data_IF_475466887648
#
_entry.id   IF_475466887648
#
_cell.length_a   1.000
_cell.length_b   1.000
_cell.length_c   1.000
_cell.angle_alpha   90.00
_cell.angle_beta   90.00
_cell.angle_gamma   90.00
#
_symmetry.space_group_name_H-M   'P 1'
#
loop_
_entity.id
_entity.type
_entity.pdbx_description
1 polymer ?
#
# COMPACT_ATOMS: atom_id res chain seq x y z
N UNK A 1 25.73 39.45 101.42
CA UNK A 1 25.13 39.76 99.91
C UNK A 1 26.36 39.28 99.32
N UNK A 2 26.34 38.73 97.80
CA UNK A 2 27.25 38.38 96.90
C UNK A 2 26.93 37.88 95.48
N UNK A 3 28.15 37.92 94.94
CA UNK A 3 28.34 38.51 93.60
C UNK A 3 27.33 37.68 92.76
N UNK A 4 27.55 38.00 91.21
CA UNK A 4 27.06 37.16 89.59
C UNK A 4 26.47 36.70 89.40
N UNK A 5 25.21 36.34 88.59
CA UNK A 5 25.69 36.50 86.64
C UNK A 5 24.60 36.73 86.01
N UNK A 6 24.49 37.03 84.63
CA UNK A 6 25.23 37.01 83.49
C UNK A 6 24.96 38.38 82.63
N UNK A 7 24.70 37.98 81.52
CA UNK A 7 24.58 39.53 80.32
C UNK A 7 23.82 38.71 79.00
N UNK A 8 23.56 39.52 78.31
CA UNK A 8 23.38 39.31 76.61
C UNK A 8 22.10 38.22 76.07
N UNK A 9 21.30 38.52 74.58
CA UNK A 9 21.16 39.87 74.16
C UNK A 9 20.45 39.81 73.14
N UNK A 10 19.61 40.58 72.41
CA UNK A 10 18.94 40.72 70.64
C UNK A 10 18.32 41.71 70.20
N UNK A 11 18.41 41.88 69.32
CA UNK A 11 18.06 42.95 68.18
C UNK A 11 16.76 42.99 67.00
N UNK A 12 16.06 44.19 67.19
CA UNK A 12 14.85 44.86 66.04
C UNK A 12 15.52 46.08 65.42
N UNK A 13 15.21 45.88 64.12
CA UNK A 13 15.02 47.30 63.31
C UNK A 13 14.36 47.20 62.67
N UNK A 14 13.80 48.30 62.08
CA UNK A 14 12.76 48.44 60.76
C UNK A 14 13.47 48.87 59.40
N UNK A 15 12.06 48.51 58.69
CA UNK A 15 12.45 48.73 56.96
C UNK A 15 11.49 49.28 56.10
N UNK A 16 11.53 50.34 55.67
CA UNK A 16 10.27 50.94 55.28
C UNK A 16 9.87 50.57 54.02
N UNK A 17 8.60 51.21 53.82
CA UNK A 17 7.87 50.56 52.20
C UNK A 17 8.21 51.82 51.14
N UNK A 18 8.24 51.54 50.15
CA UNK A 18 8.30 51.81 49.19
C UNK A 18 8.24 51.75 47.91
N UNK A 19 6.95 52.29 47.25
CA UNK A 19 5.88 51.60 46.33
C UNK A 19 6.94 52.29 44.91
N UNK A 20 7.06 51.25 44.23
CA UNK A 20 7.07 51.44 42.89
C UNK A 20 6.44 50.73 41.69
N UNK A 21 5.66 52.24 40.99
CA UNK A 21 5.06 51.80 39.98
C UNK A 21 5.85 50.76 39.08
N UNK A 22 5.67 49.36 38.88
CA UNK A 22 5.97 48.89 37.02
C UNK A 22 5.36 49.44 36.41
N UNK A 23 5.69 50.44 35.39
CA UNK A 23 5.25 50.32 34.27
C UNK A 23 5.05 49.38 33.24
N UNK A 24 4.46 49.10 33.02
CA UNK A 24 3.66 47.48 32.20
C UNK A 24 3.97 48.30 30.41
N UNK A 25 5.08 48.43 30.15
CA UNK A 25 5.26 48.31 28.91
C UNK A 25 3.97 47.62 27.87
N UNK A 26 3.01 48.34 27.81
CA UNK A 26 2.23 47.91 26.78
C UNK A 26 2.73 46.91 25.65
N UNK A 27 2.39 45.72 25.21
CA UNK A 27 3.15 44.78 25.13
C UNK A 27 3.79 45.06 23.89
N UNK A 28 4.68 44.66 23.15
CA UNK A 28 5.43 45.22 21.89
C UNK A 28 5.10 43.76 21.05
N UNK A 29 3.75 44.64 20.13
CA UNK A 29 2.96 43.78 19.72
C UNK A 29 3.54 43.21 18.54
N UNK A 30 4.11 41.99 19.05
CA UNK A 30 5.11 41.09 17.86
C UNK A 30 4.22 39.82 17.65
N UNK A 31 4.76 39.70 15.88
CA UNK A 31 4.08 38.66 15.86
C UNK A 31 4.81 37.13 15.75
N UNK A 32 4.08 36.48 16.23
CA UNK A 32 5.05 34.75 15.93
C UNK A 32 5.33 34.51 14.65
N UNK A 33 6.69 34.27 14.40
CA UNK A 33 7.10 33.46 13.38
C UNK A 33 6.08 31.81 13.08
N UNK A 34 5.37 31.62 12.53
CA UNK A 34 4.51 30.33 12.09
C UNK A 34 5.94 29.07 12.23
N UNK A 35 5.22 28.12 13.33
CA UNK A 35 5.89 26.81 13.23
C UNK A 35 6.06 26.42 11.72
N UNK A 36 7.16 25.36 11.58
CA UNK A 36 7.24 24.58 10.38
C UNK A 36 5.67 24.24 9.98
N UNK A 37 5.97 24.27 8.92
CA UNK A 37 4.72 23.94 7.97
C UNK A 37 4.63 21.82 8.14
N UNK A 38 3.50 21.65 8.68
CA UNK A 38 3.39 20.09 8.53
C UNK A 38 2.46 19.69 7.33
N UNK A 39 2.07 18.51 7.22
CA UNK A 39 1.23 18.03 5.95
C UNK A 39 0.43 16.70 6.35
N UNK A 40 -0.29 16.18 5.91
CA UNK A 40 -1.42 15.11 6.32
C UNK A 40 -0.39 13.57 4.79
N UNK A 41 0.60 14.41 3.68
CA UNK A 41 1.00 13.42 2.89
C UNK A 41 1.68 11.91 3.54
N UNK A 42 1.77 11.21 3.03
CA UNK A 42 2.88 10.13 3.61
C UNK A 42 4.08 10.56 2.80
N UNK A 43 5.07 9.93 3.73
CA UNK A 43 6.23 9.84 3.72
C UNK A 43 7.12 10.17 2.47
N UNK A 44 6.48 9.57 1.41
CA UNK A 44 6.67 9.59 0.26
C UNK A 44 6.97 11.19 -0.96
N UNK A 45 5.83 12.04 -0.01
CA UNK A 45 5.18 13.28 -0.32
C UNK A 45 5.10 13.46 -1.67
N UNK A 46 4.11 11.56 -1.84
CA UNK A 46 3.85 11.82 -3.40
C UNK A 46 1.94 11.65 -3.42
N UNK A 47 1.54 11.88 -3.94
CA UNK A 47 -0.17 11.67 -4.19
C UNK A 47 -0.81 11.91 -5.47
N UNK A 48 -2.10 11.52 -5.62
CA UNK A 48 -2.55 11.11 -7.02
C UNK A 48 -3.42 12.77 -7.12
N UNK A 49 -3.45 13.40 -8.32
CA UNK A 49 -3.94 14.43 -8.86
C UNK A 49 -5.82 14.56 -8.33
N UNK A 50 -6.33 15.44 -8.03
CA UNK A 50 -7.46 15.62 -7.81
C UNK A 50 -7.90 14.91 -6.41
N UNK A 51 -6.98 14.37 -5.68
CA UNK A 51 -6.77 14.07 -4.28
C UNK A 51 -7.08 15.23 -3.46
N UNK A 52 -7.32 15.15 -1.97
CA UNK A 52 -7.40 16.22 -0.82
C UNK A 52 -6.88 16.01 -0.47
N UNK A 53 -5.62 16.95 0.44
CA UNK A 53 -4.62 16.71 1.88
C UNK A 53 -4.44 17.91 2.21
N UNK A 54 -4.12 17.96 3.55
CA UNK A 54 -3.57 19.44 4.58
C UNK A 54 -2.02 19.52 4.24
N UNK A 55 -2.09 20.71 4.40
CA UNK A 55 -1.05 21.96 5.35
C UNK A 55 -1.49 22.11 6.26
N UNK A 56 -0.31 22.11 7.53
CA UNK A 56 -0.96 22.55 8.66
C UNK A 56 -0.03 23.44 9.56
N UNK A 57 0.13 24.20 10.49
CA UNK A 57 0.74 24.41 11.72
C UNK A 57 0.70 23.71 12.94
N UNK A 58 1.16 23.14 13.74
CA UNK A 58 0.75 22.57 14.94
C UNK A 58 0.31 23.17 15.91
N UNK A 59 0.92 24.04 16.25
CA UNK A 59 0.90 24.71 17.76
C UNK A 59 0.47 25.91 17.13
N UNK A 60 -1.30 26.57 17.25
CA UNK A 60 -1.89 27.30 16.78
C UNK A 60 -1.56 28.73 17.75
N UNK A 61 -1.23 30.27 17.40
CA UNK A 61 -1.23 31.02 18.17
C UNK A 61 -2.22 31.77 18.22
N UNK A 62 -2.93 32.08 19.62
CA UNK A 62 -3.96 32.73 19.86
C UNK A 62 -4.36 34.03 19.41
N UNK A 63 -5.17 34.27 18.32
CA UNK A 63 -5.13 35.05 17.94
C UNK A 63 -4.74 35.86 16.72
N UNK A 64 -4.11 34.76 16.07
CA UNK A 64 -3.68 35.32 14.44
C UNK A 64 -3.99 34.68 13.68
N UNK A 65 -4.05 35.44 12.59
CA UNK A 65 -4.58 35.06 11.23
C UNK A 65 -3.81 34.33 10.13
N UNK A 66 -3.85 33.33 9.69
CA UNK A 66 -2.76 32.75 8.76
C UNK A 66 -3.15 33.16 7.56
N UNK A 67 -2.35 33.32 6.89
CA UNK A 67 -2.32 33.78 5.16
C UNK A 67 -1.42 32.42 4.57
N UNK A 68 -1.95 32.07 3.72
CA UNK A 68 -1.35 30.93 2.98
C UNK A 68 -1.16 31.16 1.63
N UNK A 69 -0.12 30.87 1.12
CA UNK A 69 0.43 31.62 -0.97
C UNK A 69 0.75 30.00 -1.05
N UNK A 70 0.15 29.65 -2.00
CA UNK A 70 -0.01 28.27 -3.16
C UNK A 70 0.74 28.49 -4.07
N UNK A 71 1.45 27.40 -4.70
CA UNK A 71 1.57 27.32 -6.33
C UNK A 71 0.24 26.92 -7.05
N UNK A 72 0.55 27.04 -8.54
CA UNK A 72 -0.66 27.18 -9.61
C UNK A 72 -1.01 25.77 -9.14
N UNK A 73 -0.22 24.80 -9.07
CA UNK A 73 -0.97 23.08 -8.68
C UNK A 73 -1.06 22.98 -7.52
N UNK A 74 -1.56 23.74 -6.63
CA UNK A 74 -2.45 23.48 -5.86
C UNK A 74 -3.84 24.54 -5.50
N UNK A 75 -4.70 24.17 -5.65
CA UNK A 75 -6.64 24.41 -5.68
C UNK A 75 -6.83 24.52 -4.10
N UNK A 76 -6.52 25.77 -3.25
CA UNK A 76 -7.36 25.94 -2.20
C UNK A 76 -8.71 24.88 -1.93
N UNK A 77 -9.20 24.41 -1.00
CA UNK A 77 -10.86 23.96 -0.80
C UNK A 77 -10.99 24.57 0.28
N UNK A 78 -10.17 24.59 1.28
CA UNK A 78 -10.60 25.14 3.05
C UNK A 78 -9.59 25.54 3.18
N UNK A 79 -10.10 26.44 4.42
CA UNK A 79 -8.67 26.61 6.06
C UNK A 79 -8.52 28.30 5.53
N UNK A 80 -8.07 28.77 4.78
CA UNK A 80 -7.21 30.26 4.18
C UNK A 80 -7.79 31.47 5.65
N UNK A 81 -7.04 31.72 6.37
CA UNK A 81 -6.90 32.15 7.50
C UNK A 81 -6.68 31.44 9.01
N UNK A 82 -6.92 30.44 9.15
CA UNK A 82 -6.58 29.58 9.98
C UNK A 82 -5.32 28.78 10.00
N UNK A 83 -4.69 27.88 11.25
CA UNK A 83 -3.31 26.89 11.14
C UNK A 83 -3.48 25.41 10.24
N UNK A 84 -4.62 25.10 9.44
CA UNK A 84 -4.83 24.45 8.67
C UNK A 84 -5.19 24.50 7.38
N UNK A 85 -5.20 24.26 6.31
CA UNK A 85 -5.43 24.66 4.84
C UNK A 85 -5.63 23.10 4.60
N UNK A 86 -6.51 22.46 3.23
CA UNK A 86 -6.96 21.59 2.91
C UNK A 86 -7.11 21.81 1.20
N UNK A 87 -5.80 21.42 0.65
CA UNK A 87 -5.47 21.74 -0.78
C UNK A 87 -5.82 20.29 -1.86
N UNK A 88 -6.04 20.98 -3.22
CA UNK A 88 -6.71 20.17 -4.04
C UNK A 88 -5.14 19.63 -5.56
N UNK A 89 -4.73 18.71 -5.41
CA UNK A 89 -3.56 18.69 -6.58
C UNK A 89 -3.79 18.49 -7.95
N UNK A 90 -3.64 19.63 -8.99
CA UNK A 90 -3.95 19.70 -10.40
C UNK A 90 -3.87 17.93 -10.99
N UNK A 91 -4.84 17.52 -11.71
CA UNK A 91 -5.08 16.17 -12.24
C UNK A 91 -3.90 15.64 -13.27
N UNK A 92 -3.04 16.71 -13.95
CA UNK A 92 -2.25 16.57 -15.19
C UNK A 92 -0.77 15.78 -14.27
N UNK A 93 -0.79 16.18 -12.98
CA UNK A 93 0.37 15.81 -12.32
C UNK A 93 1.43 17.20 -12.48
N UNK A 94 2.81 16.38 -12.04
CA UNK A 94 3.85 17.13 -11.95
C UNK A 94 4.64 17.61 -10.33
N UNK A 95 5.72 18.06 -10.13
CA UNK A 95 6.18 18.53 -8.72
C UNK A 95 6.32 19.94 -8.59
N UNK A 96 5.81 20.07 -6.93
CA UNK A 96 5.73 21.20 -6.63
C UNK A 96 7.32 21.09 -6.49
N UNK A 97 8.02 22.24 -6.50
CA UNK A 97 9.18 22.53 -5.89
C UNK A 97 9.49 23.19 -4.78
N UNK A 98 10.66 22.88 -3.46
CA UNK A 98 10.80 23.65 -2.62
C UNK A 98 10.40 25.44 -2.40
N UNK A 99 10.08 25.66 -1.34
CA UNK A 99 9.70 26.97 -1.67
C UNK A 99 8.46 27.40 -2.32
N UNK A 100 7.88 26.52 -3.26
CA UNK A 100 6.83 27.18 -3.33
C UNK A 100 5.40 26.97 -3.08
N UNK A 101 5.27 26.81 -1.89
CA UNK A 101 4.30 27.10 -0.68
C UNK A 101 4.58 27.78 0.52
N UNK A 102 3.57 28.62 1.11
CA UNK A 102 4.01 29.35 2.67
C UNK A 102 3.10 29.84 3.00
N UNK A 103 3.48 30.23 4.20
CA UNK A 103 2.51 30.72 5.11
C UNK A 103 3.00 31.84 6.02
N UNK A 104 2.03 33.09 6.34
CA UNK A 104 2.60 34.09 6.93
C UNK A 104 1.53 34.36 8.53
N UNK A 105 1.95 34.68 9.60
CA UNK A 105 1.07 34.94 10.55
C UNK A 105 0.99 36.48 10.37
N UNK A 106 -0.48 37.06 10.94
CA UNK A 106 -1.09 38.10 10.55
C UNK A 106 -1.93 38.58 11.70
N UNK A 107 -1.75 39.89 12.06
CA UNK A 107 -2.10 40.48 13.78
C UNK A 107 -2.12 41.95 13.11
N UNK A 108 -3.23 42.47 13.95
CA UNK A 108 -3.52 44.27 13.87
C UNK A 108 -2.83 44.58 12.42
N UNK A 109 -3.05 44.12 11.38
CA UNK A 109 -2.42 44.78 10.39
C UNK A 109 -1.10 44.73 9.92
N UNK A 110 -0.48 44.10 10.53
CA UNK A 110 1.39 43.66 10.39
C UNK A 110 1.08 42.23 10.06
N UNK A 111 2.32 42.01 9.77
CA UNK A 111 2.68 40.15 9.17
C UNK A 111 4.14 39.74 9.96
N UNK A 112 4.18 38.55 9.82
CA UNK A 112 5.45 38.04 9.68
C UNK A 112 6.29 37.82 8.44
N UNK A 113 7.34 37.45 8.91
CA UNK A 113 8.21 36.48 7.31
C UNK A 113 7.52 35.68 7.08
N UNK A 114 6.68 35.28 5.94
CA UNK A 114 6.87 33.98 5.15
C UNK A 114 7.44 32.69 5.60
N UNK A 115 6.73 32.10 6.53
CA UNK A 115 7.54 30.46 6.27
C UNK A 115 7.23 29.63 5.26
N UNK A 116 8.51 29.12 4.40
CA UNK A 116 7.89 28.29 3.12
C UNK A 116 8.11 26.80 3.56
N UNK A 117 7.75 25.96 3.01
CA UNK A 117 7.82 24.91 2.82
C UNK A 117 8.85 24.07 2.55
N UNK A 118 10.19 23.39 2.81
CA UNK A 118 11.24 23.41 2.65
C UNK A 118 11.44 21.51 1.70
N UNK A 119 10.45 20.92 1.00
CA UNK A 119 10.13 19.93 0.74
C UNK A 119 10.02 20.02 -0.75
N UNK A 120 10.02 18.90 -1.42
CA UNK A 120 9.72 18.73 -2.63
C UNK A 120 8.25 17.97 -2.50
N UNK A 121 7.17 18.45 -3.41
CA UNK A 121 5.58 17.53 -2.97
C UNK A 121 5.20 17.05 -5.08
N UNK A 122 5.06 15.55 -5.14
CA UNK A 122 4.62 14.81 -6.25
C UNK A 122 3.36 14.84 -6.53
N UNK A 123 2.96 15.63 -7.46
CA UNK A 123 1.57 15.47 -7.85
C UNK A 123 1.51 14.89 -8.82
N UNK A 124 1.06 12.81 -8.89
CA UNK A 124 0.88 12.19 -9.45
C UNK A 124 -0.01 12.15 -10.55
N UNK A 125 -0.05 12.14 -11.94
CA UNK A 125 -1.38 11.89 -12.92
C UNK A 125 -2.42 10.82 -12.71
N UNK A 126 -3.56 11.21 -12.32
CA UNK A 126 -3.98 9.57 -11.37
C UNK A 126 -4.10 8.57 -11.91
N UNK A 127 -4.39 7.07 -11.47
CA UNK A 127 -4.34 5.71 -11.73
C UNK A 127 -5.53 5.57 -12.96
N UNK A 128 -4.87 5.38 -14.27
CA UNK A 128 -5.72 4.96 -15.32
C UNK A 128 -6.96 3.88 -14.26
N UNK A 129 -8.30 4.97 -14.67
CA UNK A 129 -9.43 4.23 -14.29
C UNK A 129 -10.20 3.36 -15.29
N UNK A 130 -10.71 2.40 -15.25
CA UNK A 130 -11.34 1.15 -15.89
C UNK A 130 -12.64 0.71 -15.48
N UNK A 131 -14.05 0.79 -16.90
CA UNK A 131 -14.86 0.87 -16.45
C UNK A 131 -14.76 -0.89 -16.42
N UNK A 132 -15.72 -0.95 -15.22
CA UNK A 132 -15.80 -2.18 -14.60
C UNK A 132 -15.53 -2.61 -13.46
N UNK A 133 -14.17 -2.32 -13.23
CA UNK A 133 -13.16 -2.57 -12.38
C UNK A 133 -12.75 -1.57 -11.47
N UNK A 134 -12.70 -1.89 -10.33
CA UNK A 134 -12.04 -0.50 -9.23
C UNK A 134 -10.76 -0.71 -9.09
N UNK A 135 -9.40 0.35 -9.39
CA UNK A 135 -8.50 0.31 -9.59
C UNK A 135 -7.98 1.36 -8.42
N UNK A 136 -6.51 0.98 -7.89
CA UNK A 136 -5.96 2.13 -7.04
C UNK A 136 -4.44 2.20 -7.73
N UNK A 137 -3.39 3.21 -7.13
CA UNK A 137 -1.98 2.92 -7.27
C UNK A 137 -1.47 2.50 -5.65
N UNK A 138 -0.59 1.60 -5.87
CA UNK A 138 0.72 1.07 -4.83
C UNK A 138 2.13 1.35 -5.26
N UNK A 139 2.81 2.35 -4.74
CA UNK A 139 3.85 2.73 -5.08
C UNK A 139 3.74 3.41 -6.39
N UNK A 140 4.70 3.22 -7.62
CA UNK A 140 4.30 3.34 -9.10
C UNK A 140 3.26 2.60 -9.51
N UNK A 141 2.88 1.41 -9.53
CA UNK A 141 2.15 0.71 -10.38
C UNK A 141 1.07 0.63 -9.86
N UNK A 142 0.17 0.63 -10.91
CA UNK A 142 -1.56 0.65 -10.79
C UNK A 142 -2.29 -0.73 -10.76
N UNK A 143 -3.23 -1.13 -9.74
CA UNK A 143 -3.78 -2.54 -9.45
C UNK A 143 -4.94 -2.61 -10.43
N UNK A 144 -5.60 -3.75 -10.50
CA UNK A 144 -6.69 -3.50 -9.93
C UNK A 144 -7.18 -4.23 -8.99
N UNK A 145 -7.82 -3.78 -8.26
CA UNK A 145 -8.66 -4.53 -6.63
C UNK A 145 -9.46 -5.55 -6.63
N UNK A 146 -10.19 -5.87 -8.11
CA UNK A 146 -10.83 -7.04 -8.13
C UNK A 146 -10.12 -8.30 -9.04
N UNK A 147 -10.21 -9.26 -9.46
CA UNK A 147 -10.05 -10.28 -10.27
C UNK A 147 -10.27 -10.31 -11.30
N UNK A 148 -9.61 -10.34 -12.63
CA UNK A 148 -10.22 -10.62 -13.87
C UNK A 148 -11.66 -11.38 -14.49
N UNK A 149 -12.13 -10.34 -15.15
CA UNK A 149 -13.60 -10.93 -15.64
C UNK A 149 -13.85 -10.57 -16.70
N UNK A 150 -12.86 -10.63 -17.47
CA UNK A 150 -12.89 -10.72 -18.94
C UNK A 150 -13.83 -11.66 -19.32
N UNK A 151 -14.52 -11.87 -20.60
CA UNK A 151 -14.95 -12.62 -21.52
C UNK A 151 -14.47 -12.68 -23.49
N UNK A 152 -13.94 -11.58 -23.20
CA UNK A 152 -13.32 -11.65 -24.80
C UNK A 152 -14.16 -11.58 -25.97
N UNK A 153 -13.87 -11.12 -26.90
CA UNK A 153 -14.91 -10.47 -27.81
C UNK A 153 -15.50 -11.19 -28.14
N UNK A 154 -15.77 -12.60 -28.11
CA UNK A 154 -16.66 -14.02 -28.52
C UNK A 154 -17.31 -14.35 -27.23
N UNK A 155 -17.13 -14.10 -26.41
CA UNK A 155 -17.44 -14.47 -25.21
C UNK A 155 -17.15 -15.80 -24.11
N UNK A 156 -15.95 -16.11 -25.23
CA UNK A 156 -15.11 -17.57 -24.62
C UNK A 156 -13.99 -17.75 -23.89
N UNK A 157 -13.28 -16.52 -23.67
CA UNK A 157 -11.96 -16.02 -22.91
C UNK A 157 -12.24 -16.73 -21.34
N UNK A 158 -11.50 -17.53 -20.67
CA UNK A 158 -11.79 -18.29 -19.58
C UNK A 158 -13.11 -18.87 -19.30
N UNK A 159 -13.57 -19.10 -17.88
CA UNK A 159 -15.04 -19.80 -17.46
C UNK A 159 -15.08 -19.02 -16.00
N UNK A 160 -16.37 -19.21 -15.69
CA UNK A 160 -16.52 -19.13 -14.27
C UNK A 160 -16.22 -20.36 -13.22
N UNK A 161 -16.04 -19.86 -11.94
CA UNK A 161 -15.70 -21.22 -10.74
C UNK A 161 -17.28 -21.88 -10.74
N UNK A 162 -17.28 -23.28 -10.84
CA UNK A 162 -18.43 -24.03 -10.75
C UNK A 162 -19.31 -24.10 -12.31
N UNK A 163 -19.15 -23.69 -12.93
CA UNK A 163 -19.53 -22.82 -13.99
C UNK A 163 -20.62 -22.19 -13.95
N UNK A 164 -20.80 -21.29 -12.66
CA UNK A 164 -21.89 -20.70 -12.30
C UNK A 164 -21.56 -18.84 -12.49
N UNK A 165 -22.36 -18.57 -13.26
CA UNK A 165 -21.93 -16.85 -13.64
C UNK A 165 -22.10 -16.35 -12.66
N UNK A 166 -22.87 -16.28 -11.24
CA UNK A 166 -22.75 -14.88 -9.93
C UNK A 166 -21.47 -15.67 -9.55
N UNK A 167 -20.99 -16.75 -9.34
CA UNK A 167 -19.47 -16.88 -8.69
C UNK A 167 -18.86 -15.73 -9.73
N UNK A 168 -18.99 -16.07 -10.95
CA UNK A 168 -17.24 -15.38 -11.50
C UNK A 168 -18.13 -13.24 -11.54
N UNK A 169 -19.49 -13.08 -11.22
CA UNK A 169 -19.44 -11.62 -10.37
C UNK A 169 -18.49 -11.22 -9.07
N UNK A 170 -18.37 -12.42 -8.61
CA UNK A 170 -17.86 -12.39 -6.67
C UNK A 170 -16.16 -12.84 -7.19
N UNK A 171 -15.33 -13.68 -7.62
CA UNK A 171 -14.33 -14.15 -8.14
C UNK A 171 -13.83 -13.78 -8.90
N UNK A 172 -14.08 -13.36 -10.85
CA UNK A 172 -13.48 -12.80 -11.40
C UNK A 172 -13.53 -14.69 -12.65
N UNK A 173 -12.90 -14.35 -13.42
CA UNK A 173 -13.09 -15.70 -14.41
C UNK A 173 -11.88 -16.74 -14.03
N UNK A 174 -11.67 -18.00 -14.17
CA UNK A 174 -10.32 -18.63 -14.28
C UNK A 174 -10.05 -18.85 -15.65
N UNK A 175 -8.76 -19.00 -15.95
CA UNK A 175 -8.19 -18.42 -17.31
C UNK A 175 -7.39 -20.04 -17.58
N UNK A 176 -6.87 -20.72 -18.43
CA UNK A 176 -5.92 -21.46 -18.63
C UNK A 176 -4.28 -20.62 -18.60
N UNK A 177 -3.28 -20.94 -18.55
CA UNK A 177 -2.09 -19.84 -18.81
C UNK A 177 -2.48 -19.42 -20.12
N UNK A 178 -1.99 -20.52 -21.11
CA UNK A 178 -2.49 -20.17 -22.55
C UNK A 178 -3.16 -19.30 -22.79
N UNK A 179 -4.71 -19.29 -22.34
CA UNK A 179 -5.62 -17.97 -22.10
C UNK A 179 -4.78 -16.63 -21.47
N UNK A 180 -4.58 -16.52 -20.60
CA UNK A 180 -4.10 -15.64 -19.77
C UNK A 180 -2.84 -14.98 -19.96
N UNK A 181 -1.82 -15.34 -20.89
CA UNK A 181 -1.13 -15.18 -21.66
C UNK A 181 -1.47 -14.29 -23.09
N UNK A 182 -1.81 -15.04 -23.32
CA UNK A 182 -2.57 -14.12 -25.41
C UNK A 182 -3.61 -13.60 -25.21
N UNK A 183 -4.67 -13.40 -24.38
CA UNK A 183 -5.77 -13.11 -24.51
C UNK A 183 -6.74 -13.82 -25.25
N UNK A 184 -6.05 -15.18 -26.00
CA UNK A 184 -7.01 -15.69 -26.78
C UNK A 184 -7.64 -16.61 -26.38
N UNK A 185 -8.90 -17.10 -26.64
CA UNK A 185 -10.08 -17.61 -25.88
C UNK A 185 -9.59 -19.44 -26.68
N UNK A 186 -9.63 -20.02 -25.19
CA UNK A 186 -8.77 -21.47 -25.44
C UNK A 186 -7.77 -21.69 -26.42
N UNK A 187 -6.96 -20.71 -26.53
CA UNK A 187 -5.79 -21.06 -27.04
C UNK A 187 -5.10 -22.40 -27.15
N UNK A 188 -4.84 -22.73 -28.35
CA UNK A 188 -3.85 -23.97 -28.61
C UNK A 188 -2.53 -23.56 -28.43
N UNK A 189 -1.75 -24.79 -28.11
CA UNK A 189 -0.10 -24.71 -28.06
C UNK A 189 0.62 -24.12 -29.68
N UNK A 190 -0.26 -24.22 -30.63
CA UNK A 190 0.30 -23.13 -31.57
C UNK A 190 -0.19 -21.98 -31.72
N UNK A 191 -1.21 -21.45 -30.82
CA UNK A 191 -1.43 -19.88 -31.08
C UNK A 191 -0.51 -19.47 -29.89
N UNK A 192 -0.01 -19.88 -28.74
CA UNK A 192 0.48 -19.51 -27.86
C UNK A 192 2.39 -19.41 -27.98
N UNK A 193 2.98 -17.91 -28.37
CA UNK A 193 3.96 -18.17 -28.58
C UNK A 193 5.27 -18.15 -27.35
N UNK A 194 4.58 -17.80 -26.42
CA UNK A 194 5.17 -18.08 -25.20
C UNK A 194 5.69 -18.74 -24.11
N UNK A 195 6.39 -20.25 -24.49
CA UNK A 195 7.07 -21.07 -24.14
C UNK A 195 8.11 -21.17 -23.71
N UNK A 196 9.06 -21.90 -23.19
CA UNK A 196 10.09 -21.69 -22.70
C UNK A 196 10.87 -21.18 -23.76
N UNK A 197 12.11 -20.51 -23.19
CA UNK A 197 12.87 -20.05 -24.12
C UNK A 197 12.80 -18.79 -25.47
N UNK A 198 11.33 -19.13 -25.36
CA UNK A 198 11.11 -17.53 -26.32
C UNK A 198 11.53 -16.34 -26.05
N UNK A 199 12.10 -15.74 -26.71
CA UNK A 199 12.28 -14.15 -26.28
C UNK A 199 11.73 -12.90 -27.59
N UNK A 200 11.43 -12.09 -27.13
CA UNK A 200 10.76 -11.02 -27.77
C UNK A 200 10.94 -9.67 -27.27
N UNK A 201 9.82 -8.44 -27.44
CA UNK A 201 9.82 -7.31 -27.08
C UNK A 201 7.89 -7.81 -26.15
N UNK A 202 7.85 -7.24 -25.31
CA UNK A 202 6.42 -6.83 -24.34
C UNK A 202 6.33 -5.42 -24.96
N UNK A 203 5.10 -5.85 -24.03
CA UNK A 203 4.03 -4.60 -24.29
C UNK A 203 4.65 -3.35 -23.79
N UNK A 204 5.14 -2.97 -22.72
CA UNK A 204 6.15 -1.86 -22.37
C UNK A 204 7.49 -1.24 -23.63
N UNK A 205 7.45 -2.22 -24.55
CA UNK A 205 8.48 -2.28 -25.68
C UNK A 205 10.15 -2.41 -24.79
N UNK A 206 10.27 -3.58 -23.86
CA UNK A 206 11.31 -4.29 -23.40
C UNK A 206 11.93 -5.58 -24.17
N UNK A 207 13.08 -5.39 -24.49
CA UNK A 207 13.20 -6.99 -24.65
C UNK A 207 13.51 -8.19 -23.62
N UNK A 208 12.86 -9.39 -24.00
CA UNK A 208 12.83 -9.98 -22.65
C UNK A 208 13.09 -11.64 -23.31
N UNK A 209 13.29 -12.38 -22.28
CA UNK A 209 13.24 -14.10 -22.41
C UNK A 209 12.47 -14.53 -21.44
N UNK A 210 11.68 -15.76 -21.89
CA UNK A 210 11.19 -17.04 -20.71
C UNK A 210 11.93 -17.68 -20.41
N UNK A 211 12.83 -17.46 -20.02
CA UNK A 211 14.30 -18.55 -19.44
C UNK A 211 13.78 -19.00 -17.69
N UNK A 212 13.13 -17.91 -17.10
CA UNK A 212 13.19 -18.91 -15.76
C UNK A 212 13.98 -17.84 -14.47
N UNK A 213 14.93 -17.24 -15.20
CA UNK A 213 15.99 -16.55 -14.36
C UNK A 213 15.26 -15.06 -14.20
N UNK A 214 15.44 -14.72 -12.66
CA UNK A 214 15.08 -13.34 -12.45
C UNK A 214 15.22 -12.10 -13.41
N UNK A 215 16.61 -11.54 -13.83
CA UNK A 215 16.81 -11.23 -14.84
C UNK A 215 16.31 -11.10 -16.64
N UNK A 216 15.64 -11.26 -16.55
CA UNK A 216 15.23 -11.54 -18.13
C UNK A 216 13.39 -11.73 -18.00
N UNK A 217 13.07 -12.86 -16.79
CA UNK A 217 11.75 -12.74 -16.81
C UNK A 217 11.00 -12.45 -15.79
N UNK A 218 11.37 -12.08 -14.88
CA UNK A 218 10.43 -11.42 -13.31
C UNK A 218 10.00 -10.12 -13.73
N UNK A 219 10.36 -8.96 -14.79
CA UNK A 219 9.57 -8.39 -15.17
C UNK A 219 8.82 -8.02 -16.89
N UNK A 220 8.28 -8.84 -17.59
CA UNK A 220 7.86 -8.99 -18.86
C UNK A 220 6.53 -8.70 -18.16
N UNK A 221 5.98 -7.16 -19.22
CA UNK A 221 5.02 -6.58 -19.49
C UNK A 221 4.11 -7.33 -20.33
N UNK A 222 3.29 -7.99 -20.29
CA UNK A 222 2.78 -9.03 -21.86
C UNK A 222 1.34 -8.57 -21.15
N UNK A 223 0.48 -8.24 -22.14
CA UNK A 223 -1.75 -7.46 -21.73
C UNK A 223 -1.60 -8.84 -21.70
N UNK A 224 -1.76 -9.74 -22.30
CA UNK A 224 -2.38 -11.36 -22.58
C UNK A 224 -3.88 -10.93 -22.63
N UNK A 225 -4.26 -11.78 -21.48
CA UNK A 225 -6.22 -11.75 -21.00
C UNK A 225 -5.98 -10.18 -20.79
N UNK A 226 -5.45 -9.59 -20.36
CA UNK A 226 -5.67 -7.99 -19.42
C UNK A 226 -6.26 -6.96 -20.34
N UNK A 227 -7.49 -6.02 -20.47
CA UNK A 227 -7.52 -4.97 -21.02
C UNK A 227 -6.55 -4.02 -21.44
N UNK A 228 -6.55 -3.31 -22.49
CA UNK A 228 -5.65 -2.79 -23.58
C UNK A 228 -4.78 -1.34 -21.99
N UNK A 229 -3.83 -1.37 -22.30
CA UNK A 229 -3.06 -0.70 -21.50
C UNK A 229 -2.99 -1.29 -19.83
N UNK A 230 -2.95 -2.56 -19.49
CA UNK A 230 -2.92 -3.65 -18.51
C UNK A 230 -1.95 -4.75 -18.88
N UNK A 231 -0.90 -4.78 -17.93
CA UNK A 231 -0.80 -6.25 -18.10
C UNK A 231 -0.86 -7.51 -17.08
N UNK A 232 -0.83 -8.61 -17.36
CA UNK A 232 -0.95 -10.23 -16.31
C UNK A 232 0.52 -9.80 -15.51
N UNK A 233 0.11 -9.60 -14.13
CA UNK A 233 0.65 -9.13 -12.83
C UNK A 233 2.37 -10.33 -13.46
N UNK A 234 3.11 -9.58 -13.16
CA UNK A 234 4.81 -10.76 -13.35
C UNK A 234 5.13 -10.36 -11.75
N UNK A 235 6.56 -11.37 -11.70
CA UNK A 235 6.98 -11.28 -9.97
C UNK A 235 7.34 -10.16 -9.67
N UNK A 236 7.34 -9.68 -10.20
CA UNK A 236 8.29 -7.92 -9.62
C UNK A 236 7.12 -7.27 -9.28
N UNK A 237 5.66 -7.21 -10.08
CA UNK A 237 5.10 -6.55 -9.87
C UNK A 237 4.12 -6.42 -8.26
N UNK A 238 4.04 -8.14 -7.97
CA UNK A 238 3.76 -8.76 -7.30
C UNK A 238 4.63 -8.46 -5.55
N UNK A 239 5.93 -7.96 -6.26
CA UNK A 239 6.69 -7.65 -4.99
C UNK A 239 6.87 -6.40 -4.67
N UNK A 240 6.83 -5.64 -5.32
CA UNK A 240 6.32 -4.05 -5.40
C UNK A 240 5.42 -3.68 -4.82
N UNK A 241 4.35 -4.42 -4.94
CA UNK A 241 2.95 -4.31 -4.29
C UNK A 241 3.33 -4.85 -2.86
N UNK A 242 3.70 -6.09 -2.56
CA UNK A 242 4.01 -5.80 -1.03
C UNK A 242 4.86 -4.88 0.19
N UNK A 243 6.34 -4.48 -0.86
CA UNK A 243 6.85 -3.46 -0.17
C UNK A 243 6.25 -1.87 -0.38
N UNK A 244 4.97 -1.63 -1.37
CA UNK A 244 4.46 -0.25 -1.44
C UNK A 244 3.70 -0.66 0.03
N UNK A 245 2.52 -1.64 -0.14
CA UNK A 245 1.56 -1.90 1.23
C UNK A 245 2.50 -2.32 2.01
N UNK A 246 3.46 -3.03 2.70
CA UNK A 246 4.45 -2.22 4.08
C UNK A 246 4.62 -0.83 3.66
N UNK A 247 4.95 -0.25 3.30
CA UNK A 247 5.47 1.30 3.27
C UNK A 247 4.50 2.56 3.85
N UNK A 248 3.62 2.38 2.78
CA UNK A 248 2.46 2.79 2.96
C UNK A 248 1.06 2.75 4.26
N UNK A 249 0.84 1.75 4.51
CA UNK A 249 0.03 1.22 5.33
C UNK A 249 1.34 1.20 6.80
N UNK A 250 2.50 1.06 7.01
CA UNK A 250 3.48 1.07 7.86
C UNK A 250 2.95 -0.13 8.83
N UNK A 251 3.11 -1.17 8.05
CA UNK A 251 2.96 -2.45 8.41
C UNK A 251 4.01 -2.86 9.16
N UNK A 252 3.67 -3.38 10.56
CA UNK A 252 5.02 -3.84 11.31
C UNK A 252 5.76 -4.84 10.76
N UNK A 253 6.60 -5.12 12.23
CA UNK A 253 7.43 -6.30 11.58
C UNK A 253 8.93 -5.95 11.10
N UNK A 254 10.37 -6.05 11.63
CA UNK A 254 11.38 -6.42 10.77
C UNK A 254 11.99 -7.72 10.87
N UNK A 255 11.66 -8.50 11.95
CA UNK A 255 11.98 -9.37 12.67
C UNK A 255 11.03 -9.90 12.71
N UNK A 256 11.21 -11.81 12.74
CA UNK A 256 10.28 -13.07 13.57
C UNK A 256 10.40 -12.46 14.43
N UNK A 257 10.92 -12.23 15.29
CA UNK A 257 10.77 -11.98 16.93
C UNK A 257 9.97 -10.73 17.02
N UNK A 258 10.05 -9.61 16.53
CA UNK A 258 8.45 -8.80 16.59
C UNK A 258 7.48 -8.96 16.16
N UNK A 259 7.51 -9.94 15.19
CA UNK A 259 6.17 -9.89 14.67
C UNK A 259 5.46 -11.36 15.43
N UNK A 260 6.24 -12.07 16.24
CA UNK A 260 5.80 -13.63 17.35
C UNK A 260 5.28 -12.80 18.48
N UNK A 261 5.75 -11.76 18.49
CA UNK A 261 5.34 -10.74 20.08
C UNK A 261 4.40 -10.06 19.43
N UNK A 262 4.20 -8.84 18.68
CA UNK A 262 3.13 -8.06 18.13
C UNK A 262 2.11 -8.98 17.74
N UNK A 263 2.13 -10.11 17.30
CA UNK A 263 1.33 -10.89 16.31
C UNK A 263 0.58 -9.93 15.20
N UNK A 264 1.66 -8.99 14.85
CA UNK A 264 1.49 -8.11 13.37
C UNK A 264 2.79 -8.25 12.31
N UNK A 265 2.04 -8.19 11.30
CA UNK A 265 3.21 -7.45 10.49
C UNK A 265 3.92 -8.81 9.46
N UNK A 266 4.26 -8.37 8.68
CA UNK A 266 5.66 -9.20 7.97
C UNK A 266 6.89 -8.78 7.67
N UNK A 267 7.35 -9.46 7.03
CA UNK A 267 9.19 -8.97 6.81
C UNK A 267 9.29 -9.32 5.22
N UNK A 268 10.27 -7.83 4.53
CA UNK A 268 10.69 -8.22 3.01
C UNK A 268 11.82 -8.34 3.04
N UNK A 269 12.93 -9.41 2.84
CA UNK A 269 14.11 -9.73 3.23
C UNK A 269 15.09 -10.15 1.82
N UNK A 270 14.39 -10.04 0.60
CA UNK A 270 15.48 -10.17 -0.47
C UNK A 270 14.55 -9.02 -1.48
N UNK A 271 16.14 -8.58 -2.23
CA UNK A 271 15.35 -7.86 -3.27
C UNK A 271 14.74 -8.05 -4.39
N UNK A 272 14.00 -7.47 -5.14
CA UNK A 272 14.16 -7.52 -6.45
C UNK A 272 14.51 -8.24 -7.72
N UNK A 273 16.14 -8.42 -7.19
CA UNK A 273 17.19 -8.70 -8.20
C UNK A 273 17.63 -10.00 -7.76
N UNK A 274 16.98 -10.35 -6.78
CA UNK A 274 17.60 -11.59 -5.80
C UNK A 274 16.43 -12.98 -6.00
N UNK A 275 15.49 -12.70 -6.47
CA UNK A 275 14.23 -13.74 -6.18
C UNK A 275 13.23 -14.11 -6.57
N UNK A 276 12.39 -15.18 -6.90
CA UNK A 276 10.77 -15.28 -6.56
C UNK A 276 10.38 -14.82 -5.22
N UNK A 277 9.60 -14.55 -5.42
CA UNK A 277 8.65 -14.40 -3.87
C UNK A 277 8.35 -15.48 -3.39
N UNK A 278 9.39 -15.91 -2.62
CA UNK A 278 9.24 -17.90 -1.64
C UNK A 278 8.18 -17.70 -1.01
N UNK A 279 7.97 -18.88 0.03
CA UNK A 279 7.21 -19.30 0.87
C UNK A 279 6.65 -18.27 1.86
N UNK A 280 6.21 -17.00 1.56
CA UNK A 280 5.59 -16.13 2.99
C UNK A 280 4.89 -16.80 4.01
N UNK A 281 5.46 -17.85 4.78
CA UNK A 281 4.99 -18.23 5.98
C UNK A 281 4.88 -17.60 6.78
N UNK A 282 4.03 -17.80 7.88
CA UNK A 282 4.09 -17.30 9.46
C UNK A 282 5.59 -17.61 10.22
N UNK A 283 6.48 -18.72 9.69
CA UNK A 283 7.30 -19.38 10.47
C UNK A 283 8.85 -18.89 10.24
N UNK A 284 8.24 -18.00 8.75
CA UNK A 284 9.55 -17.55 7.88
C UNK A 284 9.36 -15.86 7.80
N UNK A 285 8.22 -15.61 7.63
CA UNK A 285 8.22 -13.97 7.05
C UNK A 285 6.84 -13.56 7.52
N UNK A 286 6.29 -14.19 8.55
CA UNK A 286 5.02 -13.42 9.31
C UNK A 286 3.62 -13.40 8.94
N UNK A 287 3.32 -12.92 8.89
CA UNK A 287 1.52 -12.79 8.34
C UNK A 287 0.71 -11.99 6.81
N UNK A 288 1.47 -12.32 5.86
CA UNK A 288 0.92 -11.51 4.85
C UNK A 288 -0.19 -12.16 4.20
N UNK A 289 -0.53 -13.55 4.31
CA UNK A 289 -1.24 -14.05 4.40
C UNK A 289 -3.03 -13.38 4.69
N UNK A 290 -3.03 -12.38 5.53
CA UNK A 290 -4.14 -11.34 6.34
C UNK A 290 -4.02 -10.32 5.54
N UNK A 291 -3.27 -9.59 4.79
CA UNK A 291 -3.42 -8.54 3.89
C UNK A 291 -3.57 -8.66 2.48
N UNK A 292 -3.03 -9.48 2.06
CA UNK A 292 -3.82 -9.87 0.71
C UNK A 292 -5.06 -10.55 0.89
N UNK A 293 -5.54 -11.47 1.44
CA UNK A 293 -7.03 -12.04 1.39
C UNK A 293 -7.68 -11.64 1.33
N UNK A 294 -7.83 -9.96 2.20
CA UNK A 294 -9.29 -9.27 1.48
C UNK A 294 -10.27 -9.68 2.09
N UNK A 295 -10.34 -9.29 3.59
CA UNK A 295 -11.08 -9.69 4.54
C UNK A 295 -11.87 -8.27 5.13
N UNK A 296 -12.46 -7.23 4.50
CA UNK A 296 -12.70 -6.02 5.18
C UNK A 296 -13.93 -6.75 5.05
N UNK A 297 -15.05 -5.82 6.81
CA UNK A 297 -16.06 -6.70 7.36
C UNK A 297 -17.39 -6.58 6.22
N UNK A 298 -17.47 -6.15 4.98
CA UNK A 298 -18.05 -6.32 4.13
C UNK A 298 -18.19 -8.00 4.31
N UNK A 299 -17.31 -8.72 3.78
CA UNK A 299 -16.77 -10.00 4.17
C UNK A 299 -16.98 -11.33 5.28
N UNK A 300 -18.44 -10.08 6.26
CA UNK A 300 -19.37 -11.04 7.44
C UNK A 300 -19.90 -12.10 6.62
N UNK A 301 -19.98 -13.10 6.09
CA UNK A 301 -20.67 -13.69 4.76
C UNK A 301 -19.96 -14.80 4.59
N UNK A 302 -18.56 -14.79 4.62
CA UNK A 302 -17.39 -15.99 4.20
C UNK A 302 -16.86 -16.19 2.91
N UNK A 303 -16.39 -15.15 2.07
CA UNK A 303 -16.05 -15.68 0.78
C UNK A 303 -14.40 -16.96 1.54
N UNK A 304 -13.72 -16.20 2.24
CA UNK A 304 -13.15 -17.00 2.54
C UNK A 304 -13.05 -17.97 3.97
N UNK A 305 -12.69 -19.53 3.79
CA UNK A 305 -13.08 -20.39 4.70
C UNK A 305 -11.70 -20.60 5.99
N UNK A 306 -11.89 -20.90 6.86
CA UNK A 306 -11.17 -20.94 8.46
C UNK A 306 -11.34 -19.86 9.38
N UNK A 307 -12.51 -18.84 9.47
CA UNK A 307 -12.63 -17.36 10.20
C UNK A 307 -11.70 -16.49 10.23
N UNK A 308 -11.78 -15.82 11.61
CA UNK A 308 -11.08 -14.49 11.61
C UNK A 308 -9.43 -14.82 12.29
N UNK A 309 -9.35 -15.90 12.77
CA UNK A 309 -8.05 -16.41 13.24
C UNK A 309 -7.55 -17.77 13.22
N UNK A 310 -5.72 -17.80 12.69
CA UNK A 310 -4.95 -18.80 12.83
C UNK A 310 -4.72 -19.31 14.13
N UNK A 311 -4.64 -20.28 14.24
CA UNK A 311 -4.01 -21.00 15.62
C UNK A 311 -2.90 -22.02 15.19
N UNK A 312 -1.44 -21.22 15.67
CA UNK A 312 0.07 -22.09 15.21
C UNK A 312 0.66 -22.51 16.35
N UNK A 313 0.59 -23.71 16.32
CA UNK A 313 1.45 -24.59 17.43
C UNK A 313 2.87 -24.09 17.79
N UNK A 314 3.13 -23.42 17.23
CA UNK A 314 4.64 -22.86 17.88
C UNK A 314 5.75 -23.61 17.25
N UNK A 315 7.23 -23.26 17.29
CA UNK A 315 8.18 -23.78 16.90
C UNK A 315 9.04 -23.11 17.58
N UNK A 316 10.97 -23.33 17.33
CA UNK A 316 12.06 -23.23 18.16
C UNK A 316 12.58 -21.45 17.82
N UNK A 317 11.68 -21.52 16.72
CA UNK A 317 11.86 -19.71 16.14
C UNK A 317 10.72 -18.96 16.15
N UNK A 318 9.42 -19.58 17.01
CA UNK A 318 8.04 -18.83 16.04
C UNK A 318 7.37 -19.20 17.42
N UNK A 319 6.71 -18.40 18.34
CA UNK A 319 6.00 -18.39 19.10
C UNK A 319 4.21 -18.96 18.94
N UNK A 320 3.96 -19.67 19.47
CA UNK A 320 2.62 -20.62 19.72
C UNK A 320 1.38 -19.90 19.85
N UNK A 321 0.64 -19.99 19.28
CA UNK A 321 -0.87 -19.08 19.85
C UNK A 321 -1.76 -18.47 18.55
N UNK A 322 -2.77 -18.12 19.02
CA UNK A 322 -3.91 -17.27 18.10
C UNK A 322 -3.19 -15.89 17.43
N UNK A 323 -3.17 -16.02 16.11
CA UNK A 323 -3.25 -14.38 15.19
C UNK A 323 -4.12 -14.35 14.36
N UNK A 324 -4.46 -12.96 14.11
CA UNK A 324 -5.47 -12.40 13.90
C UNK A 324 -5.33 -12.64 12.15
N UNK A 325 -6.16 -13.47 11.46
CA UNK A 325 -6.01 -13.19 10.27
C UNK A 325 -6.62 -12.28 8.97
N UNK A 326 -7.12 -11.20 9.52
CA UNK A 326 -7.63 -10.06 9.61
C UNK A 326 -7.19 -8.94 10.27
N UNK A 327 -7.06 -8.08 9.73
CA UNK A 327 -6.56 -6.26 10.31
C UNK A 327 -7.39 -5.32 9.76
N UNK A 328 -7.68 -4.43 10.69
CA UNK A 328 -8.64 -3.01 9.78
C UNK A 328 -7.63 -2.22 9.12
N UNK A 329 -6.38 -2.43 9.04
CA UNK A 329 -5.70 -2.22 7.79
C UNK A 329 -5.94 -2.89 6.33
N UNK A 330 -6.70 -4.21 6.40
CA UNK A 330 -7.34 -4.51 5.09
C UNK A 330 -8.51 -3.82 4.60
N UNK A 331 -9.24 -3.36 5.48
CA UNK A 331 -10.13 -2.49 4.66
C UNK A 331 -10.01 -1.13 3.98
N UNK A 332 -8.45 -0.52 4.44
CA UNK A 332 -8.30 0.37 3.81
C UNK A 332 -7.20 0.18 3.01
N UNK A 333 -6.62 -0.69 2.75
CA UNK A 333 -5.66 -1.37 2.00
C UNK A 333 -6.70 -1.46 0.40
N UNK A 334 -7.77 -2.05 0.77
CA UNK A 334 -8.90 -2.48 -0.03
C UNK A 334 -8.53 -3.17 -1.44
N UNK A 335 -6.69 -3.79 -1.38
CA UNK A 335 -6.38 -4.58 -2.57
C UNK A 335 -7.08 -5.92 -1.66
N UNK A 336 -7.62 -6.45 -2.51
CA UNK A 336 -8.81 -7.32 -1.80
C UNK A 336 -8.87 -8.85 -2.86
N UNK A 337 -7.85 -9.87 -2.40
CA UNK A 337 -7.80 -11.20 -3.17
C UNK A 337 -8.59 -12.01 -2.88
N UNK A 338 -9.85 -11.71 -3.65
CA UNK A 338 -11.02 -12.86 -4.06
C UNK A 338 -10.04 -14.01 -4.09
N UNK A 339 -10.99 -15.31 -3.48
CA UNK A 339 -11.03 -16.73 -3.36
C UNK A 339 -11.40 -17.20 -4.81
N UNK A 340 -10.68 -18.64 -4.98
CA UNK A 340 -11.51 -19.63 -6.02
C UNK A 340 -11.79 -20.83 -5.31
N UNK A 341 -10.78 -21.56 -5.45
CA UNK A 341 -10.73 -22.92 -4.26
C UNK A 341 -9.64 -23.44 -4.52
N UNK A 342 -9.43 -24.66 -3.65
CA UNK A 342 -8.31 -25.52 -4.09
C UNK A 342 -8.16 -26.51 -5.49
N UNK A 343 -7.44 -26.65 -6.46
CA UNK A 343 -7.81 -27.35 -7.60
C UNK A 343 -7.31 -28.63 -6.98
N UNK A 344 -7.87 -29.47 -8.15
CA UNK A 344 -7.83 -30.88 -7.80
C UNK A 344 -7.56 -31.48 -9.16
N UNK A 345 -6.21 -32.21 -9.32
CA UNK A 345 -5.52 -32.88 -10.31
C UNK A 345 -6.03 -33.60 -10.72
N UNK A 346 -6.69 -34.90 -10.04
CA UNK A 346 -7.18 -36.13 -10.05
C UNK A 346 -8.65 -36.03 -10.92
N UNK A 347 -9.72 -35.10 -10.41
CA UNK A 347 -10.73 -34.76 -11.07
C UNK A 347 -11.09 -33.52 -11.66
N UNK A 348 -10.16 -32.57 -11.94
CA UNK A 348 -9.88 -31.43 -12.98
C UNK A 348 -11.04 -30.23 -12.42
N UNK A 349 -11.36 -30.45 -11.35
CA UNK A 349 -11.93 -29.09 -10.97
C UNK A 349 -11.45 -28.62 -9.74
N UNK A 350 -12.30 -27.56 -9.42
CA UNK A 350 -12.08 -26.84 -8.11
C UNK A 350 -12.98 -27.66 -7.35
N UNK A 351 -12.69 -27.24 -6.11
CA UNK A 351 -13.03 -27.90 -4.19
C UNK A 351 -12.41 -27.04 -3.40
N UNK A 352 -13.01 -27.20 -2.38
CA UNK A 352 -12.87 -26.22 -1.24
C UNK A 352 -12.99 -24.85 -1.55
N UNK A 353 -14.31 -24.23 -2.13
CA UNK A 353 -14.22 -22.91 -2.31
C UNK A 353 -14.07 -22.10 -0.92
N UNK A 354 -13.50 -21.24 -1.78
CA UNK A 354 -13.05 -19.90 -0.69
C UNK A 354 -11.52 -20.58 0.48
N UNK A 355 -11.39 -21.88 0.28
CA UNK A 355 -9.87 -22.15 1.14
C UNK A 355 -8.87 -21.53 0.05
N UNK A 356 -8.35 -21.04 -1.27
CA UNK A 356 -7.25 -21.11 -1.56
C UNK A 356 -7.17 -19.97 -2.85
N UNK A 357 -6.90 -19.25 -3.26
CA UNK A 357 -6.60 -18.57 -4.29
C UNK A 357 -5.40 -18.94 -5.04
N UNK A 358 -5.00 -19.09 -6.54
CA UNK A 358 -4.26 -19.06 -7.56
C UNK A 358 -4.41 -18.32 -8.58
N UNK A 359 -3.05 -17.44 -8.46
CA UNK A 359 -3.12 -16.40 -10.08
C UNK A 359 -2.28 -16.54 -10.74
N UNK A 360 -2.56 -16.68 -11.83
CA UNK A 360 -0.90 -16.79 -13.20
C UNK A 360 -0.48 -15.71 -12.77
N UNK A 361 0.61 -15.57 -13.90
CA UNK A 361 2.19 -14.64 -13.03
C UNK A 361 2.28 -14.89 -14.72
N UNK A 362 3.09 -13.77 -15.24
CA UNK A 362 3.72 -13.99 -16.42
C UNK A 362 4.94 -14.72 -16.78
N UNK A 363 5.44 -15.32 -16.16
CA UNK A 363 6.94 -16.02 -15.97
C UNK A 363 6.83 -17.37 -16.19
N UNK A 364 7.83 -18.40 -16.76
CA UNK A 364 7.61 -19.50 -16.62
C UNK A 364 9.11 -19.81 -16.04
N UNK A 365 8.72 -21.43 -15.06
CA UNK A 365 9.98 -21.86 -14.09
C UNK A 365 10.89 -22.19 -14.95
N UNK A 366 12.43 -22.15 -14.60
CA UNK A 366 13.52 -23.03 -15.39
C UNK A 366 13.69 -24.75 -14.58
N UNK A 367 12.62 -25.01 -13.80
CA UNK A 367 12.26 -25.94 -13.23
C UNK A 367 12.22 -27.11 -14.17
N UNK A 368 12.26 -28.57 -14.15
CA UNK A 368 11.24 -29.55 -15.19
C UNK A 368 10.47 -29.35 -15.37
N UNK A 369 9.97 -29.57 -16.85
CA UNK A 369 8.65 -29.19 -17.46
C UNK A 369 8.14 -28.00 -17.78
N UNK A 370 9.13 -27.06 -17.64
CA UNK A 370 9.23 -25.53 -17.36
C UNK A 370 7.59 -25.00 -17.18
N UNK A 371 6.97 -25.61 -16.02
CA UNK A 371 6.26 -24.80 -15.31
C UNK A 371 5.78 -23.36 -15.41
N UNK A 372 4.32 -22.58 -15.85
CA UNK A 372 4.11 -21.90 -15.45
C UNK A 372 3.79 -21.25 -13.90
N UNK A 373 4.48 -20.67 -13.78
CA UNK A 373 4.41 -19.59 -12.25
C UNK A 373 3.13 -19.04 -11.82
N UNK A 374 2.85 -19.22 -10.61
CA UNK A 374 0.86 -18.86 -9.84
C UNK A 374 1.41 -18.50 -8.57
N UNK A 375 0.84 -17.15 -8.15
CA UNK A 375 0.96 -16.49 -7.00
C UNK A 375 -0.18 -18.02 -6.17
N UNK A 376 0.29 -18.43 -5.43
CA UNK A 376 -0.74 -19.08 -4.61
C UNK A 376 -1.13 -18.51 -3.09
N UNK A 377 -2.48 -18.20 -2.72
CA UNK A 377 -2.88 -17.20 -1.43
C UNK A 377 -3.34 -18.88 -0.94
N UNK A 378 -2.86 -18.75 0.78
CA UNK A 378 -3.94 -19.86 1.27
C UNK A 378 -3.74 -19.54 2.51
N UNK A 379 -4.36 -19.91 4.01
CA UNK A 379 -4.77 -19.37 5.26
C UNK A 379 -3.88 -19.00 6.10
N UNK A 380 -2.16 -19.54 5.97
CA UNK A 380 -0.69 -18.93 6.44
C UNK A 380 0.23 -18.74 5.12
N UNK A 381 0.02 -18.65 3.81
CA UNK A 381 1.24 -18.55 3.18
C UNK A 381 0.41 -17.75 1.83
N UNK A 382 1.50 -17.18 1.58
CA UNK A 382 1.14 -16.18 0.11
C UNK A 382 3.04 -16.64 -0.09
N UNK A 383 2.69 -17.24 -1.44
CA UNK A 383 3.87 -17.51 -2.30
C UNK A 383 3.56 -17.86 -3.83
N UNK A 384 4.84 -17.67 -4.38
CA UNK A 384 4.49 -18.42 -5.83
C UNK A 384 4.98 -19.78 -5.89
N UNK A 385 4.26 -20.46 -6.56
CA UNK A 385 4.75 -22.36 -6.84
C UNK A 385 4.21 -22.31 -8.32
N UNK A 386 4.70 -23.39 -8.42
CA UNK A 386 4.40 -23.87 -10.24
C UNK A 386 3.03 -24.21 -10.64
N UNK A 387 2.33 -23.95 -11.20
CA UNK A 387 1.03 -24.99 -11.99
C UNK A 387 1.55 -25.35 -13.37
N UNK A 388 0.09 -26.42 -13.27
CA UNK A 388 0.80 -27.01 -14.35
C UNK A 388 -0.44 -25.97 -15.64
N UNK A 389 0.13 -26.16 -17.04
CA UNK A 389 -1.03 -25.75 -17.78
C UNK A 389 -1.53 -27.34 -18.61
N UNK A 390 -2.75 -27.74 -18.70
CA UNK A 390 -3.45 -28.65 -19.21
C UNK A 390 -4.77 -28.34 -20.06
N UNK A 391 -4.93 -27.02 -20.41
CA UNK A 391 -5.93 -27.01 -21.01
C UNK A 391 -7.54 -26.87 -20.12
N UNK A 392 -7.43 -27.27 -19.22
CA UNK A 392 -8.10 -27.81 -18.08
C UNK A 392 -8.19 -26.82 -16.76
N UNK A 393 -6.34 -26.81 -16.17
CA UNK A 393 -6.47 -25.81 -15.04
C UNK A 393 -6.17 -24.40 -15.37
N UNK A 394 -7.27 -23.95 -14.77
CA UNK A 394 -7.95 -22.26 -14.75
C UNK A 394 -7.12 -21.77 -14.03
N UNK A 395 -6.96 -20.26 -13.11
CA UNK A 395 -6.42 -20.00 -12.55
C UNK A 395 -7.26 -18.29 -12.84
N UNK A 396 -7.37 -17.81 -11.86
CA UNK A 396 -7.89 -16.38 -11.67
C UNK A 396 -6.78 -15.28 -12.74
N UNK A 397 -6.82 -14.26 -12.29
CA UNK A 397 -5.42 -13.07 -13.55
C UNK A 397 -5.85 -11.95 -12.19
N UNK A 398 -4.63 -11.38 -12.24
CA UNK A 398 -4.88 -9.63 -11.70
C UNK A 398 -4.14 -9.08 -12.62
N UNK A 399 -4.41 -7.85 -13.06
CA UNK A 399 -3.94 -6.94 -14.14
C UNK A 399 -3.45 -5.53 -13.31
N UNK A 400 -2.32 -5.24 -14.22
CA UNK A 400 -1.03 -4.33 -13.33
C UNK A 400 -1.21 -3.26 -15.12
N UNK A 401 -1.14 -2.02 -14.32
CA UNK A 401 -0.88 -0.62 -15.55
C UNK A 401 0.25 0.53 -14.75
N UNK A 402 0.68 1.56 -15.62
CA UNK A 402 1.50 2.06 -15.57
C UNK A 402 2.97 1.63 -15.76
N UNK A 403 3.59 1.16 -16.97
CA UNK A 403 4.66 0.60 -17.85
C UNK A 403 5.70 0.61 -17.29
#
# INVERSE_FOLDING_TARGET
MNMKKIFCHSLVLLLSFSFLLSCSKDGEDTIPQPDFIKTSLPISLAIDGGQEFDFYIADEDTGITYQWELPNMLTLIAGQGTSRITVKGVVEGGVIPVKSLGVTAVKNDKSSYTRWFYKEVTILTPPPSLDGYKTKRFGSKTWMLENLNEKGADGNLGWAYDNNVNKSAVYGRLYTWAEAITGISKATAAQNPYKFGYAGVDDAGNAFRLDGTTASSANIQIQGACPKGWHLANVNDWYDLLVSIKAEYNIPGSTLAEIGASKDGYTIGWGREVGVINSITLTNWGLVGPYLKGSSPQSAGGLWDGGTTFNYGGNANFPSGAYPLFKELSTQIDFNILPSGRWNEASKVFQQEGLYSYHWVAFLSANAGNNPLRLTIGSANANFSNGTDSGLNGHCVRCVANY
#
